data_IF_002213235744
#
_entry.id   IF_002213235744
#
_cell.length_a   1.000
_cell.length_b   1.000
_cell.length_c   1.000
_cell.angle_alpha   90.00
_cell.angle_beta   90.00
_cell.angle_gamma   90.00
#
_symmetry.space_group_name_H-M   'P 1'
#
loop_
_entity.id
_entity.type
_entity.pdbx_description
1 polymer ?
#
# COMPACT_ATOMS: atom_id res chain seq x y z
N UNK A 1 -5.15 27.37 19.51
CA UNK A 1 -3.86 27.72 19.51
C UNK A 1 -3.16 26.67 18.28
N UNK A 2 -3.02 27.96 17.08
CA UNK A 2 -2.48 27.40 15.75
C UNK A 2 -1.28 26.92 16.42
N UNK A 3 -0.84 25.56 16.11
CA UNK A 3 0.33 25.03 16.13
C UNK A 3 0.72 25.27 14.55
N UNK A 4 2.22 25.52 14.31
CA UNK A 4 2.71 25.58 13.54
C UNK A 4 2.85 24.45 12.50
N UNK A 5 2.50 24.24 11.36
CA UNK A 5 2.05 23.02 10.84
C UNK A 5 3.42 22.03 10.11
N UNK A 6 4.75 23.48 9.96
CA UNK A 6 6.02 23.29 10.05
C UNK A 6 6.69 22.63 10.47
N UNK A 7 6.40 22.75 11.95
CA UNK A 7 6.69 22.00 13.61
C UNK A 7 5.87 20.69 13.72
N UNK A 8 4.61 20.64 13.11
CA UNK A 8 4.42 19.23 13.40
C UNK A 8 4.58 18.21 12.62
N UNK A 9 4.72 18.69 10.84
CA UNK A 9 5.45 18.00 9.95
C UNK A 9 6.77 17.29 10.10
N UNK A 10 8.01 18.37 10.99
CA UNK A 10 9.14 18.13 11.23
C UNK A 10 8.90 17.12 11.98
N UNK A 11 8.26 17.18 13.50
CA UNK A 11 8.26 16.14 14.14
C UNK A 11 7.60 14.79 13.84
N UNK A 12 6.46 15.34 13.01
CA UNK A 12 5.79 13.54 12.64
C UNK A 12 7.09 12.98 11.27
N UNK A 13 7.71 14.01 10.47
CA UNK A 13 8.83 13.16 9.73
C UNK A 13 9.94 12.69 10.55
N UNK A 14 10.10 13.42 11.20
CA UNK A 14 11.56 12.73 12.65
C UNK A 14 10.86 11.51 13.09
N UNK A 15 9.67 11.18 13.36
CA UNK A 15 9.13 10.02 13.85
C UNK A 15 9.13 8.96 12.31
N UNK A 16 8.27 8.98 11.92
CA UNK A 16 8.45 8.51 10.37
C UNK A 16 9.89 7.94 10.15
N UNK A 17 11.22 8.59 9.67
CA UNK A 17 12.36 8.30 9.83
C UNK A 17 13.12 7.45 10.89
N UNK A 18 13.02 7.65 12.14
CA UNK A 18 12.97 7.15 13.10
C UNK A 18 12.60 5.32 13.03
N UNK A 19 11.32 5.24 13.16
CA UNK A 19 10.56 4.01 12.47
C UNK A 19 11.16 3.33 12.01
N UNK A 20 11.08 3.66 11.07
CA UNK A 20 11.85 3.02 9.32
C UNK A 20 13.42 2.91 9.49
N UNK A 21 14.30 3.42 10.32
CA UNK A 21 15.59 3.20 10.53
C UNK A 21 15.71 2.05 11.63
N UNK A 22 14.78 2.38 13.12
CA UNK A 22 14.34 1.08 14.19
C UNK A 22 14.19 -0.24 12.69
N UNK A 23 13.08 -0.26 12.17
CA UNK A 23 12.66 -1.48 11.66
C UNK A 23 13.95 -2.12 10.81
N UNK A 24 14.63 -1.29 10.09
CA UNK A 24 15.64 -1.63 9.18
C UNK A 24 16.80 -2.26 9.62
N UNK A 25 17.14 -1.54 10.86
CA UNK A 25 18.62 -1.82 11.76
C UNK A 25 17.96 -2.90 12.27
N UNK A 26 16.68 -3.55 12.92
CA UNK A 26 16.32 -4.57 13.42
C UNK A 26 16.37 -6.15 12.26
N UNK A 27 15.84 -5.61 10.92
CA UNK A 27 15.60 -6.68 9.92
C UNK A 27 17.31 -6.54 9.55
N UNK A 28 18.20 -5.81 9.46
CA UNK A 28 19.64 -6.08 9.02
C UNK A 28 20.27 -6.57 10.30
N UNK A 29 19.78 -6.52 12.01
CA UNK A 29 20.45 -7.56 12.43
C UNK A 29 20.23 -9.10 12.95
N UNK A 30 18.99 -9.19 12.28
CA UNK A 30 18.52 -10.46 12.03
C UNK A 30 18.71 -11.35 10.85
N UNK A 31 19.38 -10.38 9.72
CA UNK A 31 20.22 -10.84 8.75
C UNK A 31 22.23 -11.00 8.80
N UNK A 32 22.28 -10.63 10.48
CA UNK A 32 23.91 -10.56 10.80
C UNK A 32 24.26 -9.94 10.41
N UNK A 33 23.76 -8.83 9.36
CA UNK A 33 24.89 -7.42 9.09
C UNK A 33 24.25 -6.19 9.53
N UNK A 34 24.53 -5.84 10.56
CA UNK A 34 24.28 -4.24 11.14
C UNK A 34 24.26 -3.16 9.96
N UNK A 35 23.16 -2.28 9.85
CA UNK A 35 23.26 -1.07 8.83
C UNK A 35 23.67 -1.55 7.41
N UNK A 36 23.14 -2.94 6.95
CA UNK A 36 23.39 -3.21 5.77
C UNK A 36 22.27 -2.39 4.75
N UNK A 37 21.28 -1.98 5.12
CA UNK A 37 20.38 -1.18 4.29
C UNK A 37 20.87 -0.01 3.71
N UNK A 38 21.13 0.81 4.93
CA UNK A 38 21.19 1.99 4.79
C UNK A 38 23.01 2.57 4.24
N UNK A 39 23.60 1.42 4.50
CA UNK A 39 25.04 1.26 3.87
C UNK A 39 25.14 1.19 1.82
N UNK A 40 24.06 -0.13 1.75
CA UNK A 40 23.46 0.15 0.25
C UNK A 40 23.08 0.95 -0.10
N UNK A 41 21.86 1.67 0.11
CA UNK A 41 21.33 3.01 -0.37
C UNK A 41 22.47 3.71 -0.63
N UNK A 42 23.11 4.06 0.62
CA UNK A 42 24.05 5.33 0.65
C UNK A 42 25.48 5.03 -0.46
N UNK A 43 25.39 4.04 -0.69
CA UNK A 43 26.28 3.54 -1.85
C UNK A 43 25.66 3.39 -2.94
N UNK A 44 24.84 3.34 -3.15
CA UNK A 44 23.89 3.57 -4.28
C UNK A 44 23.56 4.95 -4.70
N UNK A 45 23.42 6.41 -3.63
CA UNK A 45 22.90 7.46 -3.68
C UNK A 45 24.45 8.24 -3.99
N UNK A 46 25.37 7.89 -3.24
CA UNK A 46 26.85 8.43 -3.39
C UNK A 46 27.58 8.32 -4.17
N UNK A 47 27.70 6.94 -4.61
CA UNK A 47 28.82 6.13 -5.46
C UNK A 47 28.45 5.52 -6.83
N UNK A 48 26.56 5.76 -6.69
CA UNK A 48 26.29 4.80 -7.85
C UNK A 48 26.32 3.49 -8.34
N UNK A 49 26.54 2.68 -6.59
CA UNK A 49 26.79 1.53 -7.07
C UNK A 49 25.54 0.16 -7.08
N UNK A 50 25.25 -0.39 -8.24
CA UNK A 50 24.18 -0.90 -8.51
C UNK A 50 24.23 -2.04 -8.76
N UNK A 51 25.28 -3.07 -7.83
CA UNK A 51 25.29 -4.69 -7.42
C UNK A 51 25.32 -4.43 -5.80
N UNK A 52 25.24 -5.13 -5.24
CA UNK A 52 25.03 -5.30 -3.77
C UNK A 52 26.09 -6.04 -3.40
N UNK A 53 26.53 -7.48 -4.36
CA UNK A 53 27.24 -8.77 -3.99
C UNK A 53 28.65 -7.84 -3.22
N UNK A 54 28.98 -8.36 -2.16
CA UNK A 54 30.71 -8.12 -1.67
C UNK A 54 30.38 -6.68 -1.03
N UNK A 55 29.33 -5.89 -0.72
CA UNK A 55 29.59 -4.29 -0.30
C UNK A 55 29.29 -4.82 1.13
N UNK A 56 30.44 -3.83 1.78
CA UNK A 56 30.26 -3.95 3.34
C UNK A 56 29.68 -2.50 3.60
N UNK A 57 29.10 -2.26 4.59
CA UNK A 57 28.44 -0.89 4.65
C UNK A 57 29.67 -0.26 5.43
N UNK A 58 29.88 1.09 5.39
CA UNK A 58 30.47 2.33 5.48
C UNK A 58 30.03 3.33 6.80
N UNK A 59 30.72 3.70 7.33
CA UNK A 59 30.08 4.81 8.47
C UNK A 59 29.98 6.03 7.56
N UNK A 60 30.67 6.44 6.23
CA UNK A 60 30.38 7.63 5.31
C UNK A 60 28.74 7.38 4.99
N UNK A 61 28.67 6.19 4.24
CA UNK A 61 27.36 5.89 4.05
C UNK A 61 26.26 5.92 4.34
N UNK A 62 26.21 4.89 5.74
CA UNK A 62 25.13 5.24 6.43
C UNK A 62 25.16 6.12 7.16
N UNK A 63 25.85 7.26 7.46
CA UNK A 63 25.61 8.63 8.02
C UNK A 63 24.83 9.35 6.77
N UNK A 64 25.45 9.23 5.38
CA UNK A 64 24.79 10.18 4.51
C UNK A 64 23.75 10.26 3.85
N UNK A 65 23.43 8.77 4.41
CA UNK A 65 21.74 8.46 3.38
C UNK A 65 21.11 8.03 4.44
N UNK A 66 21.33 8.49 5.84
CA UNK A 66 20.71 8.65 7.50
C UNK A 66 20.09 10.47 7.11
N UNK A 67 20.88 11.47 6.91
CA UNK A 67 20.66 12.14 6.97
C UNK A 67 19.89 12.48 5.65
N UNK A 68 19.70 12.26 4.44
CA UNK A 68 18.98 12.88 2.95
C UNK A 68 17.58 11.35 3.43
N UNK A 69 17.51 10.70 4.45
CA UNK A 69 16.56 10.21 4.47
C UNK A 69 16.02 11.06 5.73
N UNK A 70 16.51 11.11 6.62
CA UNK A 70 15.60 12.12 7.84
C UNK A 70 15.28 13.57 6.93
N UNK A 71 15.89 14.21 5.84
CA UNK A 71 15.20 15.34 5.03
C UNK A 71 14.03 15.34 4.44
N UNK A 72 14.45 13.82 3.67
CA UNK A 72 12.65 13.34 3.13
C UNK A 72 11.65 13.45 3.79
N UNK A 73 11.52 12.42 4.98
CA UNK A 73 10.92 12.30 5.89
C UNK A 73 10.51 13.45 6.73
N UNK A 74 11.42 14.42 6.72
CA UNK A 74 10.80 15.93 7.18
C UNK A 74 10.12 16.40 6.24
N UNK A 75 10.78 16.54 4.92
CA UNK A 75 9.74 17.06 3.85
C UNK A 75 8.13 16.48 3.92
N UNK A 76 8.12 15.15 3.57
CA UNK A 76 6.95 14.36 3.80
C UNK A 76 6.44 14.73 5.02
N UNK A 77 6.59 14.66 6.25
CA UNK A 77 6.00 15.35 7.30
C UNK A 77 5.01 16.74 7.18
N UNK A 78 5.43 17.64 6.30
CA UNK A 78 5.48 18.67 6.71
C UNK A 78 4.19 18.93 5.01
N UNK A 79 4.45 17.82 4.00
CA UNK A 79 3.65 17.64 3.23
C UNK A 79 2.31 17.45 4.07
N UNK A 80 2.42 15.86 4.80
CA UNK A 80 1.33 15.31 5.55
C UNK A 80 0.77 16.05 6.68
N UNK A 81 1.48 17.11 7.45
CA UNK A 81 0.83 18.09 8.31
C UNK A 81 -0.16 19.29 7.58
N UNK A 82 -0.09 18.94 6.58
CA UNK A 82 -0.46 20.28 5.78
C UNK A 82 -1.86 19.89 5.52
N UNK A 83 -1.79 18.41 4.88
CA UNK A 83 -2.98 17.77 4.92
C UNK A 83 -3.82 17.32 5.50
N UNK A 84 -3.08 17.07 6.50
CA UNK A 84 -3.88 17.21 7.51
C UNK A 84 -4.75 18.48 8.58
N UNK A 85 -4.01 19.55 8.78
CA UNK A 85 -4.45 20.64 8.82
C UNK A 85 -5.61 21.15 8.02
N UNK A 86 -5.59 20.71 6.70
CA UNK A 86 -6.81 21.09 5.75
C UNK A 86 -8.11 20.03 6.02
N UNK A 87 -7.72 18.94 6.09
CA UNK A 87 -8.48 17.61 6.65
C UNK A 87 -9.26 18.28 8.01
N UNK A 88 -8.64 19.02 8.58
CA UNK A 88 -9.63 19.50 9.76
C UNK A 88 -10.83 20.46 9.53
N UNK A 89 -10.61 20.83 8.53
CA UNK A 89 -12.01 21.38 8.18
C UNK A 89 -12.83 20.92 7.05
N UNK A 90 -12.23 20.21 6.24
CA UNK A 90 -12.95 18.68 5.36
C UNK A 90 -12.24 17.41 5.36
N UNK A 91 -12.76 16.68 6.19
CA UNK A 91 -12.51 15.20 6.67
C UNK A 91 -12.40 14.00 5.27
N UNK A 92 -13.10 14.82 4.28
CA UNK A 92 -12.66 13.68 3.04
C UNK A 92 -11.58 14.18 2.45
N UNK A 93 -10.41 15.51 2.70
CA UNK A 93 -9.36 15.05 2.32
C UNK A 93 -8.25 14.36 3.53
N UNK A 94 -8.80 13.92 4.24
CA UNK A 94 -8.20 12.48 4.85
C UNK A 94 -7.64 11.62 4.09
N UNK A 95 -8.64 11.19 2.65
CA UNK A 95 -7.98 10.32 1.59
C UNK A 95 -6.84 11.14 1.03
N UNK A 96 -6.40 11.99 1.20
CA UNK A 96 -5.31 12.56 0.63
C UNK A 96 -4.34 12.17 0.84
N UNK A 97 -4.02 11.39 2.61
CA UNK A 97 -3.17 10.76 3.30
C UNK A 97 -2.36 9.58 3.08
N UNK A 98 -4.20 8.89 2.11
CA UNK A 98 -3.62 7.41 1.57
C UNK A 98 -3.26 7.66 0.13
N UNK A 99 -3.33 8.52 -0.53
CA UNK A 99 -3.03 8.88 -1.88
C UNK A 99 -2.10 8.73 -1.66
N UNK A 100 -1.04 10.35 -0.79
CA UNK A 100 0.27 10.36 -0.69
C UNK A 100 1.32 9.26 -0.13
N UNK A 101 0.56 8.25 0.98
CA UNK A 101 1.05 6.96 0.56
C UNK A 101 0.70 6.32 -0.33
N UNK A 102 0.18 6.13 -1.38
CA UNK A 102 0.31 5.30 -1.85
C UNK A 102 1.09 5.68 -2.75
N UNK A 103 1.59 7.30 -3.25
CA UNK A 103 2.48 7.56 -4.23
C UNK A 103 3.45 7.82 -3.48
N UNK A 104 4.17 7.96 -2.65
CA UNK A 104 5.32 7.81 -1.51
C UNK A 104 5.90 6.34 -1.99
N UNK A 105 5.07 4.97 -1.70
CA UNK A 105 5.37 3.77 -1.81
C UNK A 105 5.62 3.47 -3.25
N UNK A 106 5.35 4.13 -4.19
CA UNK A 106 5.93 4.01 -5.87
C UNK A 106 6.24 4.38 -6.13
N UNK A 107 6.55 5.72 -5.55
CA UNK A 107 7.85 6.85 -5.71
C UNK A 107 9.32 5.67 -5.06
N UNK A 108 9.06 5.54 -3.95
CA UNK A 108 10.54 4.29 -3.49
C UNK A 108 10.85 3.24 -3.83
N UNK A 109 9.42 2.85 -4.47
CA UNK A 109 9.64 1.38 -5.81
C UNK A 109 10.82 1.85 -6.69
N UNK A 110 9.66 3.15 -7.27
CA UNK A 110 10.72 3.61 -8.58
C UNK A 110 11.95 4.03 -8.46
N UNK A 111 12.39 4.59 -7.25
CA UNK A 111 13.87 4.58 -7.22
C UNK A 111 14.63 3.65 -6.94
N UNK A 112 14.15 2.74 -5.65
CA UNK A 112 15.21 1.41 -5.84
C UNK A 112 14.73 0.41 -6.91
N UNK A 113 13.85 0.79 -7.72
CA UNK A 113 13.96 -0.35 -9.15
C UNK A 113 14.87 0.41 -9.88
N UNK A 114 15.11 1.83 -10.13
CA UNK A 114 15.95 2.58 -10.95
C UNK A 114 17.23 2.28 -10.37
N UNK A 115 17.48 2.00 -9.22
CA UNK A 115 18.87 1.44 -8.57
C UNK A 115 19.49 0.38 -9.38
N UNK A 116 18.30 -0.30 -9.76
CA UNK A 116 18.87 -1.36 -10.15
C UNK A 116 17.75 -2.84 -9.19
N UNK A 117 17.99 -3.89 -10.03
CA UNK A 117 17.03 -5.11 -10.09
C UNK A 117 17.53 -5.61 -8.88
N UNK A 118 19.00 -5.76 -8.61
CA UNK A 118 19.89 -6.93 -7.90
C UNK A 118 19.95 -6.00 -6.30
N UNK A 119 19.24 -4.49 -6.33
CA UNK A 119 19.05 -3.76 -5.26
C UNK A 119 17.63 -3.87 -4.66
N UNK A 120 16.42 -4.18 -5.67
CA UNK A 120 14.88 -4.45 -5.00
C UNK A 120 15.48 -6.26 -4.60
N UNK A 121 16.09 -6.74 -4.83
CA UNK A 121 16.48 -8.13 -4.23
C UNK A 121 17.31 -8.09 -2.77
N UNK A 122 17.89 -7.17 -2.79
CA UNK A 122 18.84 -7.56 -1.58
C UNK A 122 17.79 -6.53 -0.21
N UNK A 123 17.11 -5.45 -0.87
CA UNK A 123 16.49 -4.91 0.40
C UNK A 123 14.88 -5.84 0.80
N UNK A 124 14.93 -6.65 0.11
CA UNK A 124 13.51 -7.45 0.20
C UNK A 124 12.21 -6.69 -0.04
N UNK A 125 11.52 -6.44 -1.38
CA UNK A 125 10.23 -5.56 -1.04
C UNK A 125 9.22 -5.62 -0.30
N UNK A 126 9.10 -6.89 0.59
CA UNK A 126 7.96 -6.83 2.27
C UNK A 126 8.63 -5.74 2.87
N UNK A 127 10.04 -5.76 3.43
CA UNK A 127 10.42 -4.91 4.59
C UNK A 127 10.66 -3.29 4.09
N UNK A 128 10.86 -3.10 3.02
CA UNK A 128 10.21 -1.72 2.24
C UNK A 128 8.99 -1.26 3.04
N UNK A 129 8.54 -2.31 2.25
CA UNK A 129 6.57 -1.82 2.46
C UNK A 129 5.91 -1.98 4.11
N UNK A 130 6.77 -2.69 4.66
CA UNK A 130 6.77 -2.81 6.37
C UNK A 130 7.08 -1.84 6.99
N UNK A 131 8.80 -0.62 6.70
CA UNK A 131 8.83 0.18 7.46
C UNK A 131 8.13 1.09 7.00
N UNK A 132 7.89 1.21 5.65
CA UNK A 132 6.90 2.90 5.55
C UNK A 132 5.81 2.55 5.98
N UNK A 133 5.03 1.47 6.05
CA UNK A 133 3.59 1.28 6.75
C UNK A 133 3.59 1.63 8.43
N UNK A 134 4.90 1.04 9.09
CA UNK A 134 4.71 1.35 10.31
C UNK A 134 5.26 3.00 10.67
N UNK A 135 6.21 3.40 9.70
CA UNK A 135 6.56 5.38 10.20
C UNK A 135 4.75 5.65 9.38
N UNK A 136 4.03 5.43 8.45
CA UNK A 136 2.86 5.93 8.46
C UNK A 136 1.70 6.06 9.50
N UNK A 137 2.23 4.48 10.07
CA UNK A 137 0.69 4.51 10.88
C UNK A 137 1.23 5.76 12.43
N UNK A 138 2.76 5.57 12.91
CA UNK A 138 3.47 6.16 13.71
C UNK A 138 3.32 7.54 13.61
N UNK A 139 3.50 8.06 12.55
CA UNK A 139 2.81 9.30 12.18
C UNK A 139 1.26 10.16 11.90
N UNK A 140 0.27 9.09 11.83
CA UNK A 140 -0.70 9.13 11.65
C UNK A 140 -1.33 9.26 12.86
N UNK A 141 -0.61 8.30 14.23
CA UNK A 141 -1.06 8.56 15.74
C UNK A 141 -0.60 9.56 16.09
N UNK A 142 1.01 10.19 15.57
CA UNK A 142 0.81 11.14 16.01
C UNK A 142 0.40 12.44 15.75
N UNK A 143 -0.67 12.23 14.86
CA UNK A 143 -1.19 13.30 14.44
C UNK A 143 -2.53 13.40 14.92
N UNK A 144 -3.07 11.88 14.98
CA UNK A 144 -4.95 11.86 16.01
C UNK A 144 -4.26 12.14 16.94
N UNK A 145 -3.09 12.05 17.73
CA UNK A 145 -2.86 12.83 19.10
C UNK A 145 -3.15 14.42 19.23
N UNK A 146 -2.74 14.75 18.24
CA UNK A 146 -2.14 16.03 18.45
C UNK A 146 -3.82 16.68 18.24
N UNK A 147 -4.41 16.15 17.17
CA UNK A 147 -6.18 16.90 16.85
C UNK A 147 -7.00 15.44 17.24
N UNK A 148 -7.14 15.79 18.79
CA UNK A 148 -8.57 14.99 18.80
C UNK A 148 -9.83 15.12 19.13
N UNK A 149 -9.95 16.74 18.36
CA UNK A 149 -11.40 16.81 17.74
C UNK A 149 -11.71 16.22 15.97
N UNK A 150 -10.86 16.50 15.53
CA UNK A 150 -10.79 14.92 14.01
C UNK A 150 -10.57 13.82 14.41
N UNK A 151 -10.15 12.94 15.33
CA UNK A 151 -9.95 11.90 15.64
C UNK A 151 -11.47 11.14 15.90
N UNK A 152 -12.35 12.28 16.74
CA UNK A 152 -13.57 11.74 17.24
C UNK A 152 -14.59 11.55 16.13
N UNK A 153 -14.44 12.93 15.07
CA UNK A 153 -15.49 13.17 14.16
C UNK A 153 -15.01 11.85 12.90
N UNK A 154 -13.67 11.54 12.44
CA UNK A 154 -13.42 10.67 11.96
C UNK A 154 -13.84 9.30 12.88
N UNK A 155 -13.76 9.28 13.96
CA UNK A 155 -13.93 7.34 14.65
C UNK A 155 -15.54 6.99 14.48
N UNK A 156 -16.82 8.10 14.87
CA UNK A 156 -18.11 8.04 14.59
C UNK A 156 -18.52 7.88 13.18
N UNK A 157 -17.96 8.60 11.80
CA UNK A 157 -18.68 8.58 10.91
C UNK A 157 -17.55 7.59 9.96
N UNK A 158 -16.60 6.66 10.30
CA UNK A 158 -16.01 6.12 9.30
C UNK A 158 -16.35 4.75 10.14
N UNK A 159 -17.10 4.28 10.93
CA UNK A 159 -17.65 3.26 11.15
C UNK A 159 -18.51 2.22 10.13
N UNK A 160 -19.08 3.07 9.29
CA UNK A 160 -19.95 2.67 8.05
C UNK A 160 -18.81 2.53 7.30
N UNK A 161 -18.18 3.27 6.88
CA UNK A 161 -16.90 2.91 5.79
C UNK A 161 -16.45 1.88 5.96
N UNK A 162 -15.81 1.67 7.14
CA UNK A 162 -14.79 0.86 7.60
C UNK A 162 -15.51 -0.59 6.93
N UNK A 163 -16.74 -1.00 7.57
CA UNK A 163 -17.81 -2.16 7.72
C UNK A 163 -17.66 -1.99 5.96
N UNK A 164 -18.20 -1.21 5.38
CA UNK A 164 -18.58 -0.96 4.08
C UNK A 164 -17.42 -1.90 3.18
N UNK A 165 -16.00 -0.89 3.31
CA UNK A 165 -14.88 -1.51 3.09
C UNK A 165 -14.53 -2.63 3.08
N UNK A 166 -14.60 -3.39 4.33
CA UNK A 166 -14.32 -4.79 4.65
C UNK A 166 -15.48 -5.31 3.91
N UNK A 167 -16.78 -5.22 3.64
CA UNK A 167 -17.48 -6.13 3.18
C UNK A 167 -16.72 -6.19 1.70
N UNK A 168 -17.25 -4.97 0.94
CA UNK A 168 -16.42 -4.92 -0.43
C UNK A 168 -15.17 -5.83 -0.60
N UNK A 169 -14.37 -5.58 0.19
CA UNK A 169 -13.17 -6.17 0.09
C UNK A 169 -12.95 -7.87 0.04
N UNK A 170 -14.04 -7.67 1.03
CA UNK A 170 -14.56 -9.70 0.80
C UNK A 170 -15.41 -10.22 0.46
N UNK A 171 -15.99 -9.50 -0.62
CA UNK A 171 -16.78 -9.58 -1.74
C UNK A 171 -15.73 -10.03 -2.97
N UNK A 172 -15.00 -9.17 -3.27
CA UNK A 172 -13.63 -8.91 -3.93
C UNK A 172 -13.04 -10.28 -3.99
N UNK A 173 -12.49 -10.72 -2.39
CA UNK A 173 -11.69 -11.72 -2.04
C UNK A 173 -12.38 -13.18 -2.70
N UNK A 174 -13.80 -13.16 -2.53
CA UNK A 174 -14.55 -14.24 -2.77
C UNK A 174 -14.86 -14.46 -4.29
N UNK A 175 -14.71 -13.00 -5.26
CA UNK A 175 -14.58 -13.60 -6.39
C UNK A 175 -13.82 -14.15 -6.77
N UNK A 176 -12.16 -13.89 -6.49
CA UNK A 176 -11.36 -14.29 -7.49
C UNK A 176 -11.18 -15.82 -6.66
N UNK A 177 -11.32 -16.17 -5.14
CA UNK A 177 -11.00 -17.46 -4.53
C UNK A 177 -12.41 -18.12 -5.77
N UNK A 178 -13.39 -17.31 -6.04
CA UNK A 178 -14.18 -18.69 -6.72
C UNK A 178 -13.65 -18.79 -8.01
N UNK A 179 -13.43 -18.15 -8.74
CA UNK A 179 -12.50 -17.98 -10.13
C UNK A 179 -11.70 -18.89 -9.83
N UNK A 180 -10.24 -18.86 -9.36
CA UNK A 180 -9.51 -19.91 -9.41
C UNK A 180 -9.84 -21.07 -8.92
N UNK A 181 -10.58 -21.18 -7.69
CA UNK A 181 -10.94 -22.67 -7.58
C UNK A 181 -11.95 -23.15 -8.73
N UNK A 182 -12.40 -22.49 -9.64
CA UNK A 182 -13.08 -23.00 -10.74
C UNK A 182 -12.42 -23.36 -12.19
N UNK A 183 -11.03 -22.49 -11.97
CA UNK A 183 -9.89 -23.18 -12.97
C UNK A 183 -9.24 -24.15 -12.49
N UNK A 184 -8.90 -24.27 -10.90
CA UNK A 184 -8.02 -25.45 -10.08
C UNK A 184 -8.99 -26.61 -10.53
N UNK A 185 -10.22 -26.77 -9.89
CA UNK A 185 -11.13 -27.52 -10.58
C UNK A 185 -11.14 -28.12 -12.19
N UNK A 186 -11.67 -27.26 -12.80
CA UNK A 186 -11.44 -27.95 -14.42
C UNK A 186 -9.83 -28.34 -14.84
N UNK A 187 -8.99 -28.06 -14.17
CA UNK A 187 -7.28 -28.63 -14.20
C UNK A 187 -7.01 -30.25 -13.51
N UNK A 188 -8.29 -30.36 -12.69
CA UNK A 188 -8.24 -31.55 -11.45
C UNK A 188 -7.33 -31.16 -10.57
N UNK A 189 -7.32 -30.24 -10.17
CA UNK A 189 -6.31 -30.25 -8.65
C UNK A 189 -7.30 -28.89 -7.64
N UNK A 190 -8.22 -28.98 -7.37
CA UNK A 190 -8.66 -28.38 -6.58
C UNK A 190 -8.20 -27.24 -5.48
N UNK A 191 -8.12 -25.91 -5.20
CA UNK A 191 -7.10 -25.30 -4.16
C UNK A 191 -6.02 -25.37 -4.63
N UNK A 192 -5.21 -26.11 -5.94
CA UNK A 192 -3.84 -25.93 -6.31
C UNK A 192 -3.46 -24.26 -6.56
N UNK A 193 -4.46 -23.33 -6.44
CA UNK A 193 -3.97 -21.79 -6.56
C UNK A 193 -3.32 -21.49 -5.23
N UNK A 194 -4.10 -21.16 -4.67
CA UNK A 194 -3.84 -21.13 -2.64
C UNK A 194 -2.81 -21.76 -2.56
N UNK A 195 -2.90 -23.18 -2.53
CA UNK A 195 -1.57 -23.82 -1.93
C UNK A 195 -0.06 -23.85 -2.62
N UNK A 196 -0.17 -23.61 -3.72
CA UNK A 196 1.31 -22.98 -4.37
C UNK A 196 1.23 -21.71 -3.84
N UNK A 197 0.59 -20.58 -4.24
CA UNK A 197 0.86 -19.21 -3.94
C UNK A 197 1.20 -19.36 -2.17
N UNK A 198 0.47 -20.25 -1.26
CA UNK A 198 0.76 -19.99 0.66
C UNK A 198 2.47 -20.43 0.44
N UNK A 199 2.62 -21.55 -0.33
CA UNK A 199 3.89 -22.52 -0.11
C UNK A 199 4.85 -21.52 -0.86
N UNK A 200 4.34 -20.55 -1.69
CA UNK A 200 6.10 -19.71 -2.19
C UNK A 200 5.79 -18.31 -1.20
N UNK A 201 4.73 -17.72 -1.34
CA UNK A 201 5.11 -16.51 -0.50
C UNK A 201 4.94 -16.57 0.38
N UNK A 202 4.64 -17.24 1.32
CA UNK A 202 4.49 -17.35 3.37
C UNK A 202 5.43 -18.53 3.43
N UNK A 203 5.80 -19.12 2.34
CA UNK A 203 7.11 -20.37 2.96
C UNK A 203 6.58 -21.64 3.54
N UNK A 204 5.21 -21.65 3.32
CA UNK A 204 4.39 -22.77 4.21
C UNK A 204 4.37 -24.17 3.53
N UNK A 205 5.54 -25.29 3.84
CA UNK A 205 5.58 -26.90 3.15
C UNK A 205 4.84 -27.48 3.46
N UNK A 206 3.76 -27.31 4.47
CA UNK A 206 2.17 -28.27 5.12
C UNK A 206 1.52 -27.78 3.93
N UNK A 207 0.66 -28.73 2.95
CA UNK A 207 0.01 -28.26 1.94
C UNK A 207 -1.31 -27.99 2.24
N UNK A 208 -2.19 -28.14 3.80
CA UNK A 208 -3.25 -27.41 3.89
C UNK A 208 -2.65 -26.09 4.68
N UNK A 209 -2.16 -26.15 5.85
CA UNK A 209 -1.50 -25.07 6.37
C UNK A 209 -1.13 -23.68 5.15
N UNK A 210 -0.42 -23.94 4.18
CA UNK A 210 -0.45 -23.04 2.93
C UNK A 210 -1.21 -22.81 2.39
N UNK A 211 -2.64 -23.67 1.87
CA UNK A 211 -3.82 -23.06 1.96
C UNK A 211 -4.53 -21.86 3.05
N UNK A 212 -4.81 -22.52 3.69
CA UNK A 212 -5.36 -21.51 4.94
C UNK A 212 -5.12 -20.24 5.41
N UNK A 213 -3.14 -19.98 5.57
CA UNK A 213 -2.87 -19.03 5.79
C UNK A 213 -2.65 -18.22 4.41
N UNK A 214 -2.42 -18.79 3.14
CA UNK A 214 -2.80 -17.86 1.84
C UNK A 214 -4.22 -17.27 2.16
N UNK A 215 -5.55 -18.03 2.12
CA UNK A 215 -6.70 -17.00 2.47
C UNK A 215 -6.98 -16.23 3.62
N UNK A 216 -6.58 -16.47 4.46
CA UNK A 216 -6.38 -15.37 5.49
C UNK A 216 -5.76 -13.91 4.82
N UNK A 217 -4.16 -14.42 4.72
CA UNK A 217 -3.68 -12.99 3.57
C UNK A 217 -3.86 -12.55 3.01
N UNK A 218 -4.49 -12.89 1.95
CA UNK A 218 -5.45 -12.25 1.05
C UNK A 218 -7.09 -12.12 1.46
N UNK A 219 -7.55 -12.54 2.02
CA UNK A 219 -8.90 -11.78 2.70
C UNK A 219 -8.48 -10.58 3.68
N UNK A 220 -7.44 -10.28 4.48
CA UNK A 220 -6.81 -9.10 4.63
C UNK A 220 -6.73 -8.14 3.40
N UNK A 221 -5.91 -9.03 2.40
CA UNK A 221 -5.15 -7.67 1.95
C UNK A 221 -6.37 -6.99 1.08
N UNK A 222 -7.32 -7.70 0.90
CA UNK A 222 -8.60 -7.49 0.01
C UNK A 222 -9.51 -6.39 0.75
N UNK A 223 -9.43 -6.91 2.15
CA UNK A 223 -10.67 -6.39 3.18
C UNK A 223 -9.63 -4.62 3.24
N UNK A 224 -8.34 -4.73 3.38
CA UNK A 224 -7.32 -3.37 3.73
C UNK A 224 -7.77 -2.52 2.05
N UNK A 225 -8.22 -3.03 1.20
CA UNK A 225 -8.30 -2.30 -0.19
C UNK A 225 -9.33 -2.18 -0.68
N UNK A 226 -10.40 -2.86 0.50
CA UNK A 226 -11.73 -2.35 -0.08
C UNK A 226 -11.85 -0.90 1.11
N UNK A 227 -11.30 -1.47 2.35
CA UNK A 227 -11.58 -0.07 3.05
C UNK A 227 -10.86 1.56 2.35
N UNK A 228 -9.83 1.39 1.94
CA UNK A 228 -9.05 2.25 1.01
C UNK A 228 -10.46 2.57 0.03
N UNK A 229 -10.79 1.89 -1.17
CA UNK A 229 -11.96 2.17 -1.58
C UNK A 229 -12.98 2.94 -1.35
N UNK A 230 -13.51 2.66 0.13
CA UNK A 230 -14.94 3.10 0.47
C UNK A 230 -14.72 3.86 1.03
N UNK A 231 -13.07 4.41 1.37
CA UNK A 231 -12.52 5.69 1.98
C UNK A 231 -12.86 6.57 0.91
N UNK A 232 -12.18 6.54 -0.43
CA UNK A 232 -12.45 7.39 -1.70
C UNK A 232 -14.07 7.09 -2.08
N UNK A 233 -14.92 6.29 -1.68
CA UNK A 233 -16.27 6.71 -2.17
C UNK A 233 -16.64 7.69 -1.76
N UNK A 234 -16.59 7.58 -0.34
CA UNK A 234 -17.06 8.25 0.51
C UNK A 234 -16.82 10.18 0.42
N UNK A 235 -15.69 10.07 0.17
CA UNK A 235 -14.83 11.28 -0.34
C UNK A 235 -15.89 11.91 -1.74
N UNK A 236 -16.25 10.98 -2.11
CA UNK A 236 -16.34 11.43 -3.63
C UNK A 236 -17.73 12.01 -3.80
N UNK A 237 -18.48 11.71 -2.63
CA UNK A 237 -19.92 11.94 -2.26
C UNK A 237 -20.05 13.65 -1.74
N UNK A 238 -18.79 13.64 -1.16
CA UNK A 238 -18.61 15.38 -0.81
C UNK A 238 -18.06 16.02 -1.90
N UNK A 239 -16.85 15.28 -2.66
CA UNK A 239 -16.18 16.16 -3.59
C UNK A 239 -16.06 15.69 -4.63
N UNK A 240 -16.21 15.68 -6.18
CA UNK A 240 -16.64 15.11 -7.24
C UNK A 240 -15.28 14.46 -7.46
N UNK A 241 -14.33 15.21 -7.60
CA UNK A 241 -13.06 15.14 -8.17
C UNK A 241 -12.40 13.83 -7.06
N UNK A 242 -13.02 13.36 -6.19
CA UNK A 242 -12.25 12.05 -5.37
C UNK A 242 -12.89 11.15 -6.54
N UNK A 243 -13.41 10.84 -7.44
CA UNK A 243 -13.68 9.54 -8.50
C UNK A 243 -12.96 9.36 -9.20
N UNK A 244 -12.26 10.62 -9.65
CA UNK A 244 -11.09 10.31 -10.29
C UNK A 244 -9.80 9.64 -9.25
N UNK A 245 -9.44 10.25 -8.10
CA UNK A 245 -8.83 9.60 -7.21
C UNK A 245 -9.00 7.89 -7.55
N UNK A 246 -10.20 7.33 -7.00
CA UNK A 246 -10.49 6.42 -7.11
C UNK A 246 -10.57 5.17 -8.19
N UNK A 247 -11.01 5.96 -9.62
CA UNK A 247 -9.83 5.55 -10.90
C UNK A 247 -8.75 5.54 -10.78
N UNK A 248 -7.65 6.38 -10.23
CA UNK A 248 -6.44 6.25 -9.97
C UNK A 248 -5.95 5.63 -9.38
N UNK A 249 -6.47 5.36 -8.29
CA UNK A 249 -6.13 3.89 -7.36
C UNK A 249 -6.26 2.86 -7.75
N UNK A 250 -7.25 2.60 -8.14
CA UNK A 250 -7.58 1.08 -8.88
C UNK A 250 -6.60 0.67 -10.09
N UNK A 251 -6.74 1.93 -10.90
CA UNK A 251 -5.36 1.61 -12.24
C UNK A 251 -4.37 1.57 -11.76
N UNK A 252 -3.87 2.44 -10.67
CA UNK A 252 -2.22 2.37 -10.67
C UNK A 252 -2.13 0.81 -9.36
N UNK A 253 -3.13 0.46 -8.42
CA UNK A 253 -3.23 -1.11 -8.30
C UNK A 253 -3.10 -2.04 -9.18
N UNK A 254 -3.61 -2.19 -10.35
CA UNK A 254 -3.84 -2.78 -11.38
C UNK A 254 -2.18 -2.55 -11.63
N UNK A 255 -1.52 -1.59 -11.80
CA UNK A 255 -0.48 -1.54 -12.78
C UNK A 255 0.53 -2.01 -11.62
N UNK A 256 0.60 -1.79 -10.62
CA UNK A 256 1.59 -2.10 -9.81
C UNK A 256 1.44 -3.57 -9.37
N UNK A 257 0.26 -3.63 -9.62
CA UNK A 257 0.27 -5.42 -9.03
C UNK A 257 0.85 -6.35 -10.19
N UNK A 258 0.16 -6.35 -11.30
CA UNK A 258 0.55 -7.13 -12.71
C UNK A 258 1.96 -6.56 -12.87
N UNK A 259 2.63 -5.44 -12.86
CA UNK A 259 4.61 -4.86 -12.79
C UNK A 259 4.90 -6.10 -11.84
N UNK A 260 4.67 -6.15 -10.64
CA UNK A 260 4.87 -6.26 -9.37
C UNK A 260 5.29 -8.12 -9.43
N UNK A 261 3.89 -8.53 -9.65
CA UNK A 261 4.12 -9.94 -10.00
C UNK A 261 5.09 -10.44 -11.39
N UNK A 262 5.00 -9.49 -12.28
CA UNK A 262 5.88 -9.60 -13.19
C UNK A 262 7.51 -9.50 -13.34
N UNK A 263 7.67 -8.36 -11.95
CA UNK A 263 9.33 -8.26 -11.72
C UNK A 263 9.61 -9.52 -10.33
N UNK A 264 8.44 -9.59 -9.33
CA UNK A 264 8.75 -10.09 -8.19
C UNK A 264 8.72 -12.16 -8.54
N UNK A 265 7.75 -12.29 -9.41
CA UNK A 265 7.07 -13.54 -9.56
C UNK A 265 7.11 -14.09 -10.78
N UNK A 266 8.26 -13.69 -11.71
CA UNK A 266 7.82 -13.83 -12.73
C UNK A 266 7.43 -15.78 -13.15
N UNK A 267 8.00 -16.28 -11.58
CA UNK A 267 7.83 -17.62 -11.67
C UNK A 267 6.24 -18.53 -11.37
N UNK A 268 5.70 -17.07 -10.76
CA UNK A 268 3.85 -17.56 -10.66
C UNK A 268 3.34 -17.66 -12.63
N UNK A 269 3.72 -16.66 -12.87
CA UNK A 269 3.35 -16.51 -14.77
C UNK A 269 3.58 -17.63 -15.05
N UNK A 270 4.90 -18.14 -14.97
CA UNK A 270 5.18 -19.89 -15.43
C UNK A 270 4.22 -20.97 -15.31
N UNK A 271 3.14 -20.41 -14.02
CA UNK A 271 2.58 -21.83 -13.03
C UNK A 271 0.91 -21.55 -13.61
N UNK A 272 0.68 -19.89 -13.91
CA UNK A 272 -0.39 -19.28 -13.53
C UNK A 272 -0.72 -18.71 -14.75
N UNK A 273 -1.23 -18.69 -15.78
CA UNK A 273 -1.66 -18.32 -16.86
C UNK A 273 -1.82 -16.41 -16.62
N UNK A 274 -1.16 -15.62 -16.93
CA UNK A 274 -1.51 -14.52 -16.80
C UNK A 274 -2.91 -13.59 -17.02
N UNK A 275 -3.36 -14.45 -18.01
CA UNK A 275 -5.01 -14.35 -18.31
C UNK A 275 -5.84 -14.16 -17.32
N UNK A 276 -5.44 -15.47 -16.45
CA UNK A 276 -6.79 -15.90 -15.57
C UNK A 276 -6.60 -15.07 -14.35
N UNK A 277 -5.13 -14.23 -14.06
CA UNK A 277 -5.08 -13.38 -12.84
C UNK A 277 -5.73 -11.89 -13.55
N UNK A 278 -5.59 -11.51 -14.54
CA UNK A 278 -6.64 -10.33 -15.16
C UNK A 278 -8.21 -10.25 -14.96
N UNK A 279 -8.54 -11.76 -15.29
CA UNK A 279 -10.33 -12.20 -15.36
C UNK A 279 -10.55 -11.87 -13.82
N UNK A 280 -9.42 -12.48 -13.14
CA UNK A 280 -9.68 -12.63 -11.21
C UNK A 280 -10.28 -11.26 -10.64
N UNK A 281 -8.93 -10.50 -11.22
CA UNK A 281 -8.92 -9.12 -10.92
C UNK A 281 -9.79 -8.45 -11.48
N UNK A 282 -10.43 -8.29 -12.53
CA UNK A 282 -11.68 -7.94 -13.02
C UNK A 282 -13.07 -8.09 -12.87
N UNK A 283 -13.31 -9.64 -12.10
CA UNK A 283 -14.39 -10.19 -11.20
C UNK A 283 -14.52 -9.11 -10.08
N UNK A 284 -13.04 -9.60 -9.11
CA UNK A 284 -12.95 -8.85 -7.98
C UNK A 284 -13.42 -6.87 -8.36
N UNK A 285 -13.04 -6.50 -9.05
CA UNK A 285 -13.39 -5.49 -9.61
C UNK A 285 -14.61 -4.76 -9.50
N UNK A 286 -15.39 -5.56 -10.77
CA UNK A 286 -16.44 -5.47 -11.17
C UNK A 286 -17.45 -5.57 -9.55
N UNK A 287 -17.06 -6.83 -8.92
CA UNK A 287 -17.44 -7.32 -7.48
C UNK A 287 -18.13 -6.31 -6.60
N UNK A 288 -16.47 -5.58 -6.09
CA UNK A 288 -16.87 -4.04 -5.34
C UNK A 288 -17.31 -3.06 -5.66
N UNK A 289 -17.40 -2.86 -7.42
CA UNK A 289 -17.77 -1.63 -7.93
C UNK A 289 -19.34 -1.81 -7.71
N UNK A 290 -20.21 -2.75 -7.89
CA UNK A 290 -21.56 -3.02 -7.98
C UNK A 290 -22.24 -2.98 -6.56
N UNK A 291 -21.28 -3.39 -5.49
CA UNK A 291 -21.64 -3.66 -3.94
C UNK A 291 -21.78 -1.91 -3.88
N UNK A 292 -20.86 -0.78 -3.93
CA UNK A 292 -20.37 0.35 -3.90
C UNK A 292 -20.93 0.94 -5.09
N UNK A 293 -21.70 1.17 -6.33
CA UNK A 293 -22.93 1.42 -6.65
C UNK A 293 -24.23 1.39 -6.01
N UNK A 294 -24.37 -0.02 -5.36
CA UNK A 294 -25.69 -0.02 -4.80
C UNK A 294 -26.04 0.68 -3.83
N UNK A 295 -24.75 0.29 -3.06
CA UNK A 295 -24.69 1.39 -1.37
C UNK A 295 -24.82 3.23 -1.75
N UNK A 296 -24.17 3.47 -3.02
CA UNK A 296 -23.95 5.07 -3.14
C UNK A 296 -25.01 5.41 -4.41
N UNK A 297 -26.17 4.94 -4.49
CA UNK A 297 -27.12 5.15 -5.94
C UNK A 297 -27.13 6.62 -6.00
N UNK A 298 -27.15 7.75 -5.30
CA UNK A 298 -27.13 9.28 -5.73
C UNK A 298 -25.88 9.79 -5.96
N UNK A 299 -24.50 9.41 -5.62
CA UNK A 299 -23.47 9.26 -6.62
C UNK A 299 -23.47 9.08 -7.68
N UNK A 300 -23.96 7.51 -7.87
CA UNK A 300 -24.39 7.29 -9.54
C UNK A 300 -25.19 8.04 -10.19
N UNK A 301 -26.06 8.08 -9.49
CA UNK A 301 -27.18 9.10 -10.56
C UNK A 301 -26.41 10.56 -11.02
N UNK A 302 -25.88 11.01 -10.44
CA UNK A 302 -24.79 12.57 -10.01
C UNK A 302 -23.64 12.57 -11.64
N UNK A 303 -23.16 10.97 -11.47
CA UNK A 303 -22.18 10.91 -12.31
C UNK A 303 -22.59 10.42 -13.61
N UNK A 304 -23.76 10.08 -13.43
CA UNK A 304 -24.88 10.03 -15.13
C UNK A 304 -25.03 11.13 -15.49
N UNK A 305 -25.51 11.71 -15.02
CA UNK A 305 -26.01 12.99 -15.47
C UNK A 305 -25.22 14.35 -15.68
N UNK A 306 -24.11 13.87 -14.91
CA UNK A 306 -23.08 15.38 -15.70
C UNK A 306 -22.82 14.45 -16.87
N UNK A 307 -22.47 13.62 -17.23
CA UNK A 307 -22.09 13.11 -18.25
C UNK A 307 -22.76 12.94 -19.37
N UNK A 308 -23.86 13.10 -19.08
CA UNK A 308 -25.41 13.33 -20.06
C UNK A 308 -25.62 15.22 -20.21
N UNK A 309 -24.60 16.01 -19.62
CA UNK A 309 -24.85 17.27 -19.69
C UNK A 309 -23.84 17.48 -20.63
N UNK A 310 -22.68 17.00 -20.77
CA UNK A 310 -21.56 17.13 -21.30
C UNK A 310 -21.89 16.74 -23.02
N UNK A 311 -22.70 15.87 -23.27
CA UNK A 311 -22.91 15.57 -24.67
C UNK A 311 -23.65 16.36 -25.54
#
# INVERSE_FOLDING_TARGET
>A
MQRSILKEGVVAGLIGAAVVAVWFLLFDIWRGQPFLTPGLLGAAVFQGVTNPIGLRPTVGNVLGYTIIHGLAFIAFGVVAASLMAVSEREPTLFVAFVILFASFEVFVFGIVGALGKSMLGALVWWAILGGNLLASLAMLWYFFRAHRVLSRTLIGSWGSVFREGVVAGLLGAAAVALWFLAIDWIQGEPLRTPRLLGAAILRQPDPGAAIISYTVVHGIAFALFGIVGAALIAGAERQPLFVFALVIFFTAFEVFFVGGVLIAAKWVLDELAGWTIFVGNLLATGAMLAYFIRGHRALARRLTTAWAEDD
#
